data_IF_175634783283
#
_entry.id   IF_175634783283
#
_cell.length_a   1.000
_cell.length_b   1.000
_cell.length_c   1.000
_cell.angle_alpha   90.00
_cell.angle_beta   90.00
_cell.angle_gamma   90.00
#
_symmetry.space_group_name_H-M   'P 1'
#
loop_
_entity.id
_entity.type
_entity.pdbx_description
1 polymer ?
#
# COMPACT_ATOMS: atom_id res chain seq x y z
N UNK A 1 -50.50 -51.87 30.92
CA UNK A 1 -51.22 -50.21 30.86
C UNK A 1 -50.30 -49.45 31.22
N UNK A 2 -49.71 -48.86 29.91
CA UNK A 2 -49.00 -47.33 30.03
C UNK A 2 -48.58 -46.67 28.38
N UNK A 3 -49.72 -46.48 27.92
CA UNK A 3 -49.04 -46.22 26.86
C UNK A 3 -47.80 -44.50 26.44
N UNK A 4 -46.77 -44.93 25.77
CA UNK A 4 -46.32 -43.96 25.62
C UNK A 4 -45.72 -43.68 24.07
N UNK A 5 -47.12 -43.28 22.94
CA UNK A 5 -47.44 -42.54 22.12
C UNK A 5 -45.70 -41.15 21.52
N UNK A 6 -45.16 -41.90 20.74
CA UNK A 6 -44.00 -41.38 19.90
C UNK A 6 -44.14 -40.79 18.91
N UNK A 7 -44.68 -39.38 18.90
CA UNK A 7 -44.91 -38.21 18.33
C UNK A 7 -43.32 -37.74 17.22
N UNK A 8 -43.88 -37.76 15.77
CA UNK A 8 -42.54 -37.52 15.03
C UNK A 8 -42.84 -35.86 14.74
N UNK A 9 -41.54 -35.27 14.60
CA UNK A 9 -41.76 -33.63 14.54
C UNK A 9 -42.20 -33.55 13.02
N UNK A 10 -43.11 -32.90 12.58
CA UNK A 10 -43.57 -32.18 11.39
C UNK A 10 -42.22 -31.47 11.17
N UNK A 11 -42.25 -32.30 9.09
CA UNK A 11 -41.12 -31.86 8.48
C UNK A 11 -41.28 -30.37 8.45
N UNK A 12 -40.79 -29.11 8.68
CA UNK A 12 -41.07 -27.80 8.12
C UNK A 12 -40.99 -27.92 6.38
N UNK A 13 -42.13 -27.37 5.68
CA UNK A 13 -41.93 -27.12 4.52
C UNK A 13 -40.74 -26.32 4.53
N UNK A 14 -39.27 -27.12 3.06
CA UNK A 14 -38.37 -26.28 2.71
C UNK A 14 -39.40 -25.32 1.92
N UNK A 15 -39.34 -23.49 2.26
CA UNK A 15 -39.22 -22.76 1.16
C UNK A 15 -38.13 -23.36 -0.25
N UNK A 16 -38.86 -23.65 -1.06
CA UNK A 16 -37.97 -23.57 -2.23
C UNK A 16 -37.20 -22.19 -2.81
N UNK A 17 -36.00 -22.37 -2.55
CA UNK A 17 -35.39 -21.29 -2.94
C UNK A 17 -35.26 -20.76 -4.47
N UNK A 18 -35.88 -19.68 -4.57
CA UNK A 18 -36.05 -18.90 -5.65
C UNK A 18 -34.59 -18.75 -6.75
N UNK A 19 -35.04 -19.70 -7.88
CA UNK A 19 -33.43 -19.94 -8.81
C UNK A 19 -33.16 -18.36 -8.98
N UNK A 20 -31.83 -18.09 -8.75
CA UNK A 20 -30.82 -17.28 -9.04
C UNK A 20 -31.62 -16.94 -10.46
N UNK A 21 -32.52 -15.46 -10.41
CA UNK A 21 -32.85 -14.26 -11.73
C UNK A 21 -31.95 -14.02 -12.46
N UNK A 22 -31.77 -14.55 -14.10
CA UNK A 22 -30.38 -14.45 -14.61
C UNK A 22 -30.11 -12.86 -14.39
N UNK A 23 -29.04 -12.23 -14.57
CA UNK A 23 -28.74 -11.68 -13.61
C UNK A 23 -28.39 -10.57 -15.59
N UNK A 24 -28.82 -8.81 -16.16
CA UNK A 24 -29.22 -8.45 -17.15
C UNK A 24 -27.94 -9.07 -18.06
N UNK A 25 -27.73 -9.80 -18.87
CA UNK A 25 -27.13 -9.77 -20.17
C UNK A 25 -27.47 -8.59 -20.57
N UNK A 26 -26.33 -7.61 -20.84
CA UNK A 26 -26.36 -6.41 -21.59
C UNK A 26 -26.49 -6.54 -23.10
N UNK A 27 -27.13 -5.82 -23.70
CA UNK A 27 -27.48 -5.83 -24.97
C UNK A 27 -26.42 -6.18 -26.22
N UNK A 28 -26.45 -6.60 -27.42
CA UNK A 28 -25.39 -6.65 -28.42
C UNK A 28 -25.11 -5.56 -28.84
N UNK A 29 -25.35 -4.45 -28.40
CA UNK A 29 -25.30 -2.89 -29.10
C UNK A 29 -24.41 -2.45 -27.74
N UNK A 30 -24.25 -3.13 -26.72
CA UNK A 30 -23.59 -2.74 -25.64
C UNK A 30 -22.00 -3.61 -25.78
N UNK A 31 -22.11 -4.69 -26.26
CA UNK A 31 -20.99 -5.21 -26.16
C UNK A 31 -20.39 -4.95 -27.19
N UNK A 32 -20.81 -4.58 -28.49
CA UNK A 32 -20.05 -3.93 -29.44
C UNK A 32 -19.56 -2.57 -29.53
N UNK A 33 -20.00 -1.81 -28.61
CA UNK A 33 -19.69 -0.60 -27.97
C UNK A 33 -18.07 -0.73 -27.36
N UNK A 34 -18.21 -1.85 -26.43
CA UNK A 34 -17.15 -1.92 -25.41
C UNK A 34 -16.30 -2.15 -26.31
N UNK A 35 -16.16 -3.47 -27.56
CA UNK A 35 -15.40 -4.16 -28.54
C UNK A 35 -14.75 -3.04 -29.09
N UNK A 36 -15.64 -1.94 -29.54
CA UNK A 36 -14.59 -0.55 -30.25
C UNK A 36 -14.04 0.06 -29.13
N UNK A 37 -14.72 0.61 -27.96
CA UNK A 37 -13.79 1.15 -27.02
C UNK A 37 -12.53 0.61 -26.90
N UNK A 38 -12.49 -0.51 -26.54
CA UNK A 38 -11.24 -1.52 -26.35
C UNK A 38 -10.27 -1.24 -27.64
N UNK A 39 -10.63 -1.12 -28.97
CA UNK A 39 -10.01 -1.33 -29.72
C UNK A 39 -9.04 0.15 -30.15
N UNK A 40 -10.17 1.50 -29.75
CA UNK A 40 -9.39 2.38 -29.71
C UNK A 40 -8.70 2.72 -28.74
N UNK A 41 -8.61 1.86 -27.01
CA UNK A 41 -7.46 1.83 -26.31
C UNK A 41 -6.10 1.28 -26.74
N UNK A 42 -6.32 0.39 -27.79
CA UNK A 42 -5.54 -0.32 -28.15
C UNK A 42 -4.79 0.62 -29.44
N UNK A 43 -5.45 1.30 -29.94
CA UNK A 43 -5.32 2.07 -31.41
C UNK A 43 -3.89 2.46 -31.64
N UNK A 44 -3.12 3.18 -30.59
CA UNK A 44 -2.13 4.10 -30.53
C UNK A 44 -1.98 5.33 -30.69
N UNK A 45 -3.62 6.02 -31.49
CA UNK A 45 -4.08 7.51 -30.96
C UNK A 45 -4.24 7.90 -29.84
N UNK A 46 -3.29 8.57 -29.64
CA UNK A 46 -3.67 9.23 -28.41
C UNK A 46 -4.94 9.87 -28.35
N UNK A 47 -5.24 10.65 -29.45
CA UNK A 47 -6.36 11.35 -28.86
C UNK A 47 -7.60 10.42 -28.73
N UNK A 48 -7.97 9.77 -29.75
CA UNK A 48 -8.80 8.19 -29.60
C UNK A 48 -8.97 7.54 -27.86
N UNK A 49 -7.53 7.68 -27.46
CA UNK A 49 -7.34 6.54 -26.04
C UNK A 49 -7.91 7.96 -24.90
N UNK A 50 -7.52 8.97 -25.39
CA UNK A 50 -8.41 9.88 -24.35
C UNK A 50 -9.31 10.31 -24.37
N UNK A 51 -9.98 9.98 -25.15
CA UNK A 51 -11.22 10.34 -25.46
C UNK A 51 -12.15 9.03 -24.46
N UNK A 52 -11.47 7.73 -24.91
CA UNK A 52 -12.45 6.52 -24.26
C UNK A 52 -11.82 6.67 -22.98
N UNK A 53 -10.81 7.04 -22.40
CA UNK A 53 -10.55 7.61 -21.07
C UNK A 53 -11.38 8.49 -20.03
N UNK A 54 -11.61 9.73 -20.91
CA UNK A 54 -12.33 10.68 -20.43
C UNK A 54 -14.09 10.37 -20.38
N UNK A 55 -14.40 9.32 -20.52
CA UNK A 55 -15.51 8.96 -20.80
C UNK A 55 -16.20 7.78 -19.51
N UNK A 56 -14.68 7.23 -19.02
CA UNK A 56 -14.81 6.01 -18.29
C UNK A 56 -14.59 4.69 -18.41
N UNK A 57 -14.33 3.69 -17.99
CA UNK A 57 -13.80 2.41 -17.91
C UNK A 57 -14.68 1.81 -16.97
N UNK A 58 -15.78 1.37 -17.34
CA UNK A 58 -17.12 0.91 -16.46
C UNK A 58 -16.91 -0.40 -16.78
N UNK A 59 -16.56 -1.23 -17.34
CA UNK A 59 -16.85 -2.61 -18.24
C UNK A 59 -15.29 -3.25 -17.68
N UNK A 60 -15.04 -4.64 -17.00
CA UNK A 60 -13.62 -4.55 -16.77
C UNK A 60 -12.92 -5.12 -18.05
N UNK A 61 -13.60 -5.28 -19.14
CA UNK A 61 -12.78 -5.17 -20.80
C UNK A 61 -11.86 -4.21 -20.97
N UNK A 62 -12.70 -2.98 -20.68
CA UNK A 62 -11.77 -1.47 -20.78
C UNK A 62 -11.00 -1.25 -19.96
N UNK A 63 -10.82 -1.76 -18.42
CA UNK A 63 -10.13 -1.80 -17.45
C UNK A 63 -9.10 -2.10 -17.78
N UNK A 64 -8.83 -3.70 -18.75
CA UNK A 64 -8.09 -4.91 -19.30
C UNK A 64 -7.21 -4.75 -20.23
N UNK A 65 -8.06 -3.30 -20.99
CA UNK A 65 -7.35 -2.77 -22.32
C UNK A 65 -6.95 -1.59 -21.98
N UNK A 66 -7.34 -0.86 -20.92
CA UNK A 66 -6.63 0.34 -20.55
C UNK A 66 -5.02 -0.21 -19.51
N UNK A 67 -4.73 -1.49 -18.95
CA UNK A 67 -3.84 -1.38 -18.43
C UNK A 67 -2.53 -1.80 -18.66
N UNK A 68 -2.07 -1.92 -20.17
CA UNK A 68 -0.75 -1.77 -21.12
C UNK A 68 -0.17 -0.68 -21.40
N UNK A 69 -1.20 0.20 -21.61
CA UNK A 69 -1.13 1.66 -21.24
C UNK A 69 -0.27 2.51 -20.19
N UNK A 70 -0.64 1.81 -19.17
CA UNK A 70 0.58 2.34 -17.89
C UNK A 70 2.06 2.34 -18.18
N UNK A 71 2.46 1.31 -19.32
CA UNK A 71 3.61 1.71 -19.99
C UNK A 71 4.25 3.09 -21.13
N UNK A 72 2.91 3.66 -21.40
CA UNK A 72 3.22 4.76 -21.92
C UNK A 72 3.34 5.77 -21.35
N UNK A 73 4.37 6.68 -21.87
CA UNK A 73 4.69 7.77 -21.07
C UNK A 73 4.01 9.33 -20.96
N UNK A 74 3.27 9.02 -22.66
CA UNK A 74 2.36 10.37 -23.30
C UNK A 74 0.74 10.39 -23.13
N UNK A 75 0.33 9.24 -22.77
CA UNK A 75 -1.13 8.60 -22.02
C UNK A 75 -1.11 8.50 -20.41
N UNK A 76 -0.07 8.51 -19.89
CA UNK A 76 -0.14 8.11 -18.17
C UNK A 76 -0.89 8.47 -17.14
N UNK A 77 -0.29 10.20 -17.86
CA UNK A 77 -0.98 11.38 -16.73
C UNK A 77 -2.77 10.83 -17.07
N UNK A 78 -3.37 10.25 -18.33
CA UNK A 78 -4.70 10.36 -18.18
C UNK A 78 -5.57 9.21 -17.73
N UNK A 79 -4.47 7.93 -17.80
CA UNK A 79 -4.97 6.89 -17.80
C UNK A 79 -4.71 6.38 -16.25
N UNK A 80 -3.72 6.96 -15.21
CA UNK A 80 -3.89 6.90 -13.56
C UNK A 80 -5.21 7.54 -13.10
N UNK A 81 -5.75 8.40 -13.44
CA UNK A 81 -6.79 9.11 -13.29
C UNK A 81 -8.40 8.08 -13.65
N UNK A 82 -8.40 7.45 -14.78
CA UNK A 82 -9.47 6.39 -15.19
C UNK A 82 -9.22 5.48 -14.32
N UNK A 83 -8.16 5.61 -14.27
CA UNK A 83 -8.00 3.74 -13.74
C UNK A 83 -8.42 3.74 -11.72
N UNK A 84 -8.03 4.91 -11.12
CA UNK A 84 -8.59 5.41 -10.33
C UNK A 84 -10.09 5.51 -9.68
N UNK A 85 -11.11 5.89 -11.17
CA UNK A 85 -12.06 5.96 -11.10
C UNK A 85 -12.56 4.37 -11.05
N UNK A 86 -12.49 3.60 -11.93
CA UNK A 86 -13.17 2.28 -11.95
C UNK A 86 -12.66 1.47 -10.77
N UNK A 87 -11.31 1.72 -10.46
CA UNK A 87 -10.59 1.12 -9.22
C UNK A 87 -11.50 -0.12 -8.12
N UNK A 88 -12.59 1.14 -7.74
CA UNK A 88 -13.29 0.36 -6.75
C UNK A 88 -13.98 -0.76 -7.19
N UNK A 89 -14.56 -0.76 -8.62
CA UNK A 89 -15.37 -2.07 -9.01
C UNK A 89 -14.32 -3.04 -9.55
N UNK A 90 -13.26 -2.79 -9.87
CA UNK A 90 -12.06 -3.87 -11.06
C UNK A 90 -11.14 -4.26 -9.94
N UNK A 91 -11.08 -3.89 -8.35
CA UNK A 91 -10.08 -3.73 -7.72
C UNK A 91 -9.14 -5.54 -7.61
N UNK A 92 -10.31 -6.24 -7.95
CA UNK A 92 -9.40 -7.94 -8.04
C UNK A 92 -8.62 -7.66 -9.56
N UNK A 93 -9.01 -7.29 -10.69
CA UNK A 93 -8.69 -7.07 -11.51
C UNK A 93 -7.54 -6.52 -11.73
N UNK A 94 -7.28 -5.25 -10.76
CA UNK A 94 -5.65 -4.51 -10.75
C UNK A 94 -4.72 -5.34 -9.50
N UNK A 95 -5.21 -6.19 -8.85
CA UNK A 95 -4.88 -6.90 -8.25
C UNK A 95 -3.57 -8.44 -8.68
N UNK A 96 -4.99 -9.15 -9.33
CA UNK A 96 -4.00 -10.02 -10.63
C UNK A 96 -3.13 -9.55 -11.40
N UNK A 97 -2.84 -8.46 -12.13
CA UNK A 97 -2.47 -8.11 -12.67
C UNK A 97 -0.96 -7.43 -11.69
N UNK A 98 -0.84 -7.13 -10.60
CA UNK A 98 -0.22 -6.38 -9.76
C UNK A 98 0.95 -7.65 -8.90
N UNK A 99 0.30 -9.07 -9.02
CA UNK A 99 0.52 -10.24 -8.61
C UNK A 99 1.67 -10.87 -9.78
N UNK A 100 1.12 -10.85 -10.87
CA UNK A 100 1.13 -11.51 -12.13
C UNK A 100 2.50 -11.16 -12.58
N UNK A 101 3.54 -12.21 -12.34
CA UNK A 101 5.09 -12.11 -13.28
C UNK A 101 5.10 -11.78 -14.34
N UNK A 102 4.17 -12.12 -15.50
CA UNK A 102 4.27 -12.08 -16.85
C UNK A 102 3.51 -10.90 -17.26
N UNK A 103 3.23 -9.56 -16.43
CA UNK A 103 2.91 -8.70 -17.04
C UNK A 103 4.11 -7.38 -16.59
N UNK A 104 3.97 -6.62 -17.96
CA UNK A 104 5.14 -5.51 -17.67
C UNK A 104 5.91 -5.54 -16.82
N UNK A 105 6.75 -5.08 -15.62
CA UNK A 105 7.44 -4.53 -14.74
C UNK A 105 6.95 -2.97 -14.54
N UNK A 106 7.41 -2.24 -15.49
CA UNK A 106 6.70 -1.05 -15.59
C UNK A 106 4.90 -0.67 -15.53
N UNK A 107 4.05 -1.80 -15.65
CA UNK A 107 2.47 -1.44 -15.35
C UNK A 107 2.53 -1.99 -13.97
N UNK A 108 3.49 -3.37 -13.46
CA UNK A 108 2.79 -3.91 -11.93
C UNK A 108 3.67 -2.55 -11.35
N UNK A 109 4.93 -2.06 -11.58
CA UNK A 109 5.29 -0.86 -10.39
C UNK A 109 4.19 0.33 -10.35
N UNK A 110 3.31 0.70 -11.40
CA UNK A 110 2.43 2.00 -11.33
C UNK A 110 1.16 1.48 -11.00
N UNK A 111 0.50 -0.06 -10.97
CA UNK A 111 -0.88 -0.59 -10.47
C UNK A 111 -1.21 -0.19 -8.62
N UNK A 112 0.55 -0.27 -8.00
CA UNK A 112 0.04 0.37 -6.58
C UNK A 112 -0.68 1.40 -6.39
N UNK A 113 -0.13 2.64 -7.66
CA UNK A 113 -0.88 4.41 -7.25
C UNK A 113 -1.75 4.09 -7.60
N UNK A 114 -3.25 3.49 -8.42
CA UNK A 114 -3.99 2.95 -8.53
C UNK A 114 -4.79 2.84 -7.06
N UNK A 115 -4.16 1.60 -6.79
CA UNK A 115 -4.61 0.41 -5.59
C UNK A 115 -4.57 1.33 -4.26
N UNK A 116 -4.14 2.81 -4.37
CA UNK A 116 -3.43 3.71 -2.59
C UNK A 116 -4.76 4.16 -2.94
N UNK A 117 -5.75 4.47 -3.79
CA UNK A 117 -7.23 5.13 -3.67
C UNK A 117 -8.05 4.36 -3.61
N UNK A 118 -8.39 2.99 -3.04
CA UNK A 118 -9.32 2.46 -2.85
C UNK A 118 -9.42 2.09 -1.66
N UNK A 119 -9.73 2.45 -0.69
CA UNK A 119 -10.00 2.55 0.70
C UNK A 119 -10.57 0.68 1.73
N UNK A 120 -10.01 -0.45 0.85
CA UNK A 120 -10.73 -1.18 0.85
C UNK A 120 -9.39 -2.48 1.35
N UNK A 121 -10.21 -3.66 2.89
CA UNK A 121 -9.08 -4.61 3.13
C UNK A 121 -8.42 -5.37 1.47
N UNK A 122 -9.29 -5.70 0.84
CA UNK A 122 -8.78 -6.42 -0.84
C UNK A 122 -7.42 -5.67 -1.21
N UNK A 123 -7.60 -4.08 -1.36
CA UNK A 123 -6.29 -3.41 -1.96
C UNK A 123 -5.07 -3.41 -1.33
N UNK A 124 -5.73 -3.36 0.22
CA UNK A 124 -4.69 -3.47 0.93
C UNK A 124 -3.72 -5.18 0.92
N UNK A 125 -4.53 -6.32 1.15
CA UNK A 125 -4.01 -7.77 1.23
C UNK A 125 -3.11 -7.66 -0.49
N UNK A 126 -3.88 -7.21 -1.62
CA UNK A 126 -2.99 -7.21 -2.94
C UNK A 126 -2.10 -6.70 -2.79
N UNK A 127 -2.13 -5.26 -1.85
CA UNK A 127 -0.73 -4.20 -1.82
C UNK A 127 1.08 -5.62 -0.62
N UNK A 128 0.03 -6.08 0.12
CA UNK A 128 0.85 -6.78 1.31
C UNK A 128 1.38 -7.57 0.32
N UNK A 129 0.44 -8.74 -0.77
CA UNK A 129 0.91 -9.75 -1.33
C UNK A 129 2.06 -9.29 -2.45
N UNK A 130 2.03 -7.69 -2.74
CA UNK A 130 3.08 -7.47 -3.59
C UNK A 130 4.41 -7.15 -2.90
N UNK A 131 4.32 -6.70 -1.49
CA UNK A 131 5.40 -6.98 -0.88
C UNK A 131 6.54 -8.32 -0.73
N UNK A 132 5.73 -9.54 -1.10
CA UNK A 132 6.90 -10.48 -1.18
C UNK A 132 7.43 -10.87 -2.65
N UNK A 133 7.51 -9.91 -3.61
CA UNK A 133 8.16 -9.67 -4.81
C UNK A 133 9.16 -9.78 -4.93
N UNK A 134 10.35 -10.77 -5.45
CA UNK A 134 11.95 -10.66 -6.06
C UNK A 134 12.63 -9.26 -5.78
N UNK A 135 11.68 -8.13 -6.19
CA UNK A 135 11.86 -7.31 -7.17
C UNK A 135 12.08 -5.78 -5.92
N UNK A 136 13.36 -5.43 -5.92
CA UNK A 136 12.79 -4.08 -4.69
C UNK A 136 11.96 -2.61 -5.20
N UNK A 137 12.25 -2.50 -6.34
CA UNK A 137 10.97 -1.58 -6.35
C UNK A 137 9.76 -1.71 -6.62
N UNK A 138 9.17 -2.97 -6.79
CA UNK A 138 7.52 -3.80 -6.31
C UNK A 138 7.43 -3.45 -4.98
N UNK A 139 8.25 -4.08 -4.48
CA UNK A 139 8.32 -4.15 -2.95
C UNK A 139 7.98 -2.40 -2.11
N UNK A 140 8.77 -1.75 -2.53
CA UNK A 140 8.89 -0.30 -2.31
C UNK A 140 7.32 0.50 -2.91
N UNK A 141 6.78 -0.10 -3.70
CA UNK A 141 5.74 0.76 -4.30
C UNK A 141 4.30 0.26 -3.64
N UNK A 142 4.50 -0.99 -3.43
CA UNK A 142 3.75 -1.78 -2.52
C UNK A 142 3.36 -1.02 -1.29
N UNK A 143 4.61 -0.71 -0.42
CA UNK A 143 4.89 -0.39 1.11
C UNK A 143 4.23 0.96 0.97
N UNK A 144 4.34 2.34 0.08
CA UNK A 144 3.95 3.50 -0.25
C UNK A 144 2.51 3.64 -0.30
N UNK A 145 2.41 2.62 -1.42
CA UNK A 145 0.84 2.75 -1.66
C UNK A 145 0.18 2.14 -0.56
N UNK A 146 0.41 1.28 0.38
CA UNK A 146 -0.08 0.93 2.20
C UNK A 146 -0.36 1.85 2.88
N UNK A 147 1.06 2.10 3.02
CA UNK A 147 1.09 3.18 4.04
C UNK A 147 0.23 4.48 3.43
N UNK A 148 0.11 4.87 1.97
CA UNK A 148 -1.08 6.27 1.85
C UNK A 148 -2.88 5.44 2.19
N UNK A 149 -3.09 4.00 2.03
CA UNK A 149 -4.41 3.13 2.36
C UNK A 149 -4.46 3.47 3.52
N UNK A 150 -3.48 2.88 4.20
CA UNK A 150 -3.71 2.64 5.99
C UNK A 150 -4.27 4.55 6.50
N UNK A 151 -3.54 5.52 5.80
CA UNK A 151 -4.12 6.76 6.49
C UNK A 151 -5.20 7.11 6.08
N UNK A 152 -5.83 6.20 5.25
CA UNK A 152 -7.87 6.60 4.78
C UNK A 152 -8.47 5.48 5.41
N UNK A 153 -8.19 4.22 5.85
CA UNK A 153 -9.17 3.48 5.85
C UNK A 153 -8.35 2.79 7.24
N UNK A 154 -9.20 1.98 8.45
CA UNK A 154 -8.40 0.91 9.16
C UNK A 154 -8.55 -0.25 8.15
N UNK A 155 -6.95 -0.57 8.16
CA UNK A 155 -7.17 -1.91 7.41
C UNK A 155 -6.58 -2.80 8.82
N UNK A 156 -6.46 -4.22 8.21
CA UNK A 156 -5.43 -5.20 8.80
C UNK A 156 -4.18 -5.23 8.73
N UNK A 157 -3.42 -4.81 9.01
CA UNK A 157 -2.11 -5.28 8.76
C UNK A 157 -1.25 -6.14 9.63
N UNK A 158 -1.06 -7.42 9.84
CA UNK A 158 -0.11 -8.35 10.32
C UNK A 158 1.10 -7.68 10.30
N UNK A 159 1.50 -7.24 12.15
CA UNK A 159 2.59 -6.58 12.12
C UNK A 159 4.07 -7.62 12.21
N UNK A 160 3.80 -9.25 12.10
CA UNK A 160 4.61 -10.12 11.95
C UNK A 160 5.27 -10.40 9.90
N UNK A 161 3.96 -9.58 9.42
CA UNK A 161 4.62 -9.87 8.06
C UNK A 161 5.31 -8.63 7.70
N UNK A 162 4.67 -7.11 8.42
CA UNK A 162 5.62 -5.99 8.18
C UNK A 162 7.12 -6.14 8.62
N UNK A 163 7.32 -7.07 9.71
CA UNK A 163 8.51 -7.23 10.34
C UNK A 163 9.40 -8.10 9.82
N UNK A 164 9.07 -8.87 8.88
CA UNK A 164 9.51 -10.02 7.96
C UNK A 164 10.74 -9.28 6.68
N UNK A 165 9.33 -8.49 6.10
CA UNK A 165 9.37 -7.41 5.13
C UNK A 165 10.39 -6.53 5.23
N UNK A 166 10.89 -5.96 6.47
CA UNK A 166 11.40 -4.84 7.09
C UNK A 166 13.11 -5.30 7.09
N UNK A 167 13.08 -6.91 7.47
CA UNK A 167 14.16 -7.94 7.99
C UNK A 167 15.05 -7.78 6.50
N UNK A 168 14.09 -8.26 5.63
CA UNK A 168 14.21 -8.97 4.45
C UNK A 168 14.96 -7.47 3.61
N UNK A 169 14.32 -6.26 3.77
CA UNK A 169 14.87 -4.62 3.30
C UNK A 169 16.44 -4.47 4.01
N UNK A 170 16.67 -4.90 5.07
CA UNK A 170 17.40 -4.48 6.15
C UNK A 170 18.56 -5.58 5.54
N UNK A 171 18.91 -6.75 5.29
CA UNK A 171 19.62 -7.87 4.46
C UNK A 171 19.98 -7.40 3.43
N UNK A 172 19.32 -6.96 2.48
CA UNK A 172 19.35 -6.77 1.18
C UNK A 172 20.71 -5.19 1.30
N UNK A 173 20.32 -4.63 2.06
CA UNK A 173 21.25 -3.14 1.89
C UNK A 173 22.70 -3.19 1.64
N UNK A 174 22.92 -2.55 0.91
CA UNK A 174 24.40 -2.07 0.83
C UNK A 174 25.38 -1.25 1.26
N UNK A 175 26.08 -0.71 1.04
CA UNK A 175 26.99 0.49 1.62
C UNK A 175 26.59 1.75 0.68
N UNK A 176 26.11 2.33 1.33
CA UNK A 176 25.45 3.78 0.84
C UNK A 176 23.95 3.18 0.76
N UNK A 177 22.94 2.50 1.34
CA UNK A 177 21.32 2.16 1.18
C UNK A 177 20.42 3.61 1.91
N UNK A 178 21.20 4.92 1.37
CA UNK A 178 20.27 5.68 2.22
C UNK A 178 18.55 5.74 1.78
N UNK A 179 18.37 5.02 0.58
CA UNK A 179 16.86 5.03 0.05
C UNK A 179 15.89 3.96 0.58
N UNK A 180 16.97 2.59 0.75
CA UNK A 180 16.51 1.72 1.06
C UNK A 180 16.43 1.59 3.00
N UNK A 181 16.98 2.15 3.58
CA UNK A 181 16.60 3.14 4.84
C UNK A 181 15.63 3.54 4.79
N UNK A 182 15.15 4.40 3.96
CA UNK A 182 13.67 5.19 3.85
C UNK A 182 12.94 3.93 3.92
N UNK A 183 13.14 3.24 2.90
CA UNK A 183 12.01 2.10 2.51
C UNK A 183 11.67 1.24 4.22
N UNK A 184 12.45 0.90 4.69
CA UNK A 184 12.45 -0.10 6.07
C UNK A 184 11.71 0.92 6.63
N UNK A 185 11.87 2.37 7.14
CA UNK A 185 10.86 3.06 7.77
C UNK A 185 9.43 2.95 7.79
N UNK A 186 9.45 3.43 6.18
CA UNK A 186 8.31 3.75 5.43
C UNK A 186 7.07 2.10 5.67
N UNK A 187 8.20 1.06 6.06
CA UNK A 187 7.52 -0.32 6.63
C UNK A 187 7.28 -0.55 7.60
N UNK A 188 8.65 0.00 8.28
CA UNK A 188 7.76 -0.18 9.90
C UNK A 188 6.72 0.84 10.43
N UNK A 189 6.20 1.77 9.78
CA UNK A 189 5.33 2.93 9.98
C UNK A 189 3.89 2.07 9.75
N UNK A 190 3.83 0.72 9.04
CA UNK A 190 2.63 0.08 9.15
C UNK A 190 2.13 -0.91 10.34
N UNK A 191 3.15 -1.30 11.15
CA UNK A 191 2.93 -1.85 12.35
C UNK A 191 3.65 -1.00 13.36
N UNK A 192 4.11 -0.34 13.59
CA UNK A 192 4.37 0.91 14.46
C UNK A 192 3.60 2.05 14.17
N UNK A 193 3.73 2.91 15.44
CA UNK A 193 3.34 4.14 15.64
C UNK A 193 4.44 5.31 14.34
N UNK A 194 3.38 5.60 13.91
CA UNK A 194 3.92 6.00 12.19
C UNK A 194 4.29 7.67 12.61
N UNK A 195 4.14 8.41 13.68
CA UNK A 195 5.04 9.99 13.64
C UNK A 195 6.31 9.39 14.41
N UNK A 196 5.79 8.99 15.54
CA UNK A 196 7.35 8.79 16.33
C UNK A 196 8.35 8.17 15.18
N UNK A 197 8.16 7.07 14.17
CA UNK A 197 8.72 6.42 13.26
C UNK A 197 9.70 7.21 12.49
N UNK A 198 8.76 8.00 11.97
CA UNK A 198 9.17 8.83 10.50
C UNK A 198 9.70 10.39 11.30
N UNK A 199 9.58 10.39 12.33
CA UNK A 199 10.81 11.23 13.40
C UNK A 199 12.02 10.90 13.40
N UNK A 200 12.27 9.83 13.52
CA UNK A 200 13.37 8.36 14.61
C UNK A 200 14.19 8.79 13.21
N UNK A 201 13.27 8.34 11.77
CA UNK A 201 14.30 8.59 10.77
C UNK A 201 14.94 9.70 10.26
N UNK A 202 14.03 10.95 10.39
CA UNK A 202 14.42 11.98 9.82
C UNK A 202 15.60 12.80 11.19
N UNK A 203 15.38 12.18 12.09
CA UNK A 203 16.29 12.26 13.23
C UNK A 203 18.13 11.18 13.33
N UNK A 204 18.30 10.34 12.38
CA UNK A 204 18.85 9.52 12.00
C UNK A 204 19.76 9.95 10.83
N UNK A 205 19.05 11.09 9.87
CA UNK A 205 19.75 11.97 8.83
C UNK A 205 20.50 13.24 8.98
N UNK A 206 19.76 13.81 9.83
CA UNK A 206 20.04 15.16 10.90
C UNK A 206 21.44 15.13 11.26
N UNK A 207 21.59 16.27 12.00
CA UNK A 207 22.96 16.48 12.98
C UNK A 207 22.80 16.62 14.18
N UNK A 208 21.93 16.51 14.46
CA UNK A 208 21.49 16.90 16.18
C UNK A 208 22.09 15.82 16.92
N UNK A 209 22.87 15.38 17.44
CA UNK A 209 23.14 14.47 18.37
C UNK A 209 22.16 13.96 19.35
N UNK A 210 21.71 15.00 20.09
CA UNK A 210 20.81 14.91 21.08
C UNK A 210 19.48 14.09 20.96
N UNK A 211 18.72 14.29 19.38
CA UNK A 211 17.75 14.00 18.91
C UNK A 211 17.98 12.33 18.48
N UNK A 212 19.44 12.40 17.48
CA UNK A 212 19.85 10.86 17.18
C UNK A 212 19.85 10.04 18.32
N UNK A 213 20.28 10.60 19.45
CA UNK A 213 20.28 9.53 20.91
C UNK A 213 19.16 9.11 20.98
N UNK A 214 17.70 10.01 21.15
CA UNK A 214 16.68 10.04 21.61
C UNK A 214 15.31 8.95 20.62
N UNK A 215 15.88 9.30 19.16
CA UNK A 215 15.65 8.55 18.20
C UNK A 215 16.12 6.90 18.50
N UNK A 216 16.93 6.70 19.05
CA UNK A 216 18.11 5.53 18.97
C UNK A 216 17.13 4.95 20.12
N UNK A 217 17.19 5.42 21.63
CA UNK A 217 16.36 4.81 22.38
C UNK A 217 15.16 4.72 22.27
N UNK A 218 13.91 5.23 21.14
CA UNK A 218 12.89 4.79 21.09
C UNK A 218 13.18 4.11 20.18
N UNK A 219 14.00 3.66 19.05
CA UNK A 219 13.51 2.22 18.62
C UNK A 219 14.33 1.02 19.12
N UNK A 220 14.82 1.62 19.87
CA UNK A 220 15.29 0.43 20.86
C UNK A 220 14.24 -0.77 21.52
N UNK A 221 13.38 0.51 21.91
CA UNK A 221 12.30 0.27 22.75
C UNK A 221 11.30 -0.82 21.57
N UNK A 222 10.98 -0.01 20.54
CA UNK A 222 9.83 -0.42 19.29
C UNK A 222 10.15 -1.75 18.58
N UNK A 223 11.20 -1.68 18.89
CA UNK A 223 11.81 -3.01 17.71
C UNK A 223 11.95 -4.12 17.80
N UNK A 224 11.86 -5.16 17.70
CA UNK A 224 11.84 -6.84 17.78
C UNK A 224 13.58 -6.86 17.66
N UNK A 225 13.89 -7.58 18.54
CA UNK A 225 15.21 -8.02 18.51
C UNK A 225 15.92 -8.20 17.56
N UNK A 226 15.22 -8.99 16.67
CA UNK A 226 15.87 -9.54 15.12
C UNK A 226 16.31 -8.17 14.64
N UNK A 227 15.03 -7.15 14.20
CA UNK A 227 15.55 -5.96 13.46
C UNK A 227 16.22 -5.35 14.14
N UNK A 228 16.67 -5.09 15.43
CA UNK A 228 17.45 -3.98 16.11
C UNK A 228 19.15 -4.70 15.29
N UNK A 229 18.96 -6.14 15.78
CA UNK A 229 20.30 -7.28 15.78
C UNK A 229 20.63 -6.74 13.74
N UNK A 230 19.98 -6.62 12.80
CA UNK A 230 20.66 -6.54 11.62
C UNK A 230 20.34 -5.19 10.82
N UNK A 231 19.66 -4.10 11.87
CA UNK A 231 19.62 -2.60 11.60
C UNK A 231 20.75 -1.57 12.01
N UNK A 232 21.28 -2.32 13.30
CA UNK A 232 22.59 -1.50 13.92
C UNK A 232 23.86 -1.63 13.08
N UNK A 233 24.09 -2.69 12.73
CA UNK A 233 25.55 -2.80 12.30
C UNK A 233 25.17 -1.45 10.94
N UNK A 234 23.93 -1.23 9.78
CA UNK A 234 23.91 -0.67 8.64
C UNK A 234 23.66 0.81 9.28
N UNK A 235 23.53 1.08 10.39
CA UNK A 235 23.79 2.76 10.98
C UNK A 235 25.39 2.45 11.36
N UNK A 236 26.50 1.83 11.53
CA UNK A 236 27.20 2.21 12.16
C UNK A 236 27.65 2.00 13.39
N UNK A 237 26.47 1.20 13.94
CA UNK A 237 26.25 1.35 15.58
C UNK A 237 26.85 -0.25 16.11
N UNK A 238 27.61 -0.51 17.42
CA UNK A 238 27.44 -1.90 17.39
C UNK A 238 26.41 -2.30 18.04
N UNK A 239 25.81 -1.47 19.13
CA UNK A 239 25.07 -1.70 19.73
C UNK A 239 24.02 -0.53 19.85
N UNK A 240 22.73 -0.25 20.17
CA UNK A 240 21.90 1.14 20.92
C UNK A 240 22.11 1.52 21.99
N UNK A 241 22.32 2.38 22.34
CA UNK A 241 22.31 2.85 24.19
C UNK A 241 21.20 2.19 24.60
N UNK A 242 21.21 1.27 25.43
CA UNK A 242 20.19 0.76 26.14
C UNK A 242 19.26 1.53 26.93
N UNK A 243 17.67 1.45 26.11
CA UNK A 243 16.71 2.18 27.20
C UNK A 243 17.03 2.50 28.77
N UNK A 244 16.63 3.39 28.86
CA UNK A 244 17.18 3.80 30.47
C UNK A 244 15.71 4.51 30.86
N UNK A 245 15.16 4.64 30.40
CA UNK A 245 13.54 5.77 30.35
C UNK A 245 11.93 5.18 29.84
N UNK A 246 10.93 4.99 30.50
CA UNK A 246 9.55 4.77 30.01
C UNK A 246 9.44 4.94 28.53
N UNK A 247 9.16 4.17 27.82
CA UNK A 247 8.92 4.36 26.10
C UNK A 247 8.39 5.41 25.93
N UNK A 248 6.83 5.51 27.00
CA UNK A 248 6.13 6.81 26.91
C UNK A 248 6.88 8.15 27.07
N UNK A 249 7.92 8.13 27.84
CA UNK A 249 8.44 9.81 28.14
C UNK A 249 9.50 9.80 27.15
N UNK A 250 10.03 8.49 26.53
CA UNK A 250 11.26 9.21 25.09
C UNK A 250 10.35 9.42 24.06
N UNK A 251 8.96 8.78 23.60
CA UNK A 251 8.38 9.04 22.48
C UNK A 251 7.85 10.28 22.74
N UNK A 252 7.44 11.08 23.84
CA UNK A 252 6.64 12.74 23.67
C UNK A 252 7.92 13.12 23.57
N UNK A 253 9.03 13.12 24.06
CA UNK A 253 9.90 13.97 23.98
C UNK A 253 10.64 13.57 22.66
N UNK A 254 10.70 12.56 21.75
CA UNK A 254 11.02 12.85 20.26
C UNK A 254 9.86 13.71 19.72
N UNK A 255 8.82 13.35 19.79
CA UNK A 255 7.15 14.59 19.77
C UNK A 255 7.57 15.86 19.64
N UNK A 256 8.08 16.28 20.82
CA UNK A 256 7.78 17.64 21.43
C UNK A 256 9.74 18.41 20.89
N UNK A 257 10.22 17.48 20.49
CA UNK A 257 11.95 18.20 19.67
C UNK A 257 11.42 17.98 18.15
N UNK A 258 10.63 17.49 17.44
CA UNK A 258 10.28 17.31 16.30
C UNK A 258 9.67 18.72 15.92
N UNK A 259 8.72 19.15 17.04
CA UNK A 259 7.84 20.49 16.55
C UNK A 259 8.55 21.48 16.81
N UNK A 260 10.37 21.72 17.44
CA UNK A 260 10.89 22.81 17.57
C UNK A 260 11.58 22.82 16.45
N UNK A 261 12.12 21.68 15.94
CA UNK A 261 12.79 21.53 14.74
C UNK A 261 12.09 21.88 13.26
N UNK A 262 10.62 21.87 13.08
CA UNK A 262 10.15 22.55 12.02
C UNK A 262 9.71 23.59 11.97
N UNK A 263 9.40 24.49 13.26
CA UNK A 263 9.53 25.61 13.49
C UNK A 263 10.60 26.10 12.96
N UNK A 264 11.73 25.89 12.91
CA UNK A 264 13.16 26.49 13.10
C UNK A 264 13.42 26.10 11.34
N UNK A 265 13.16 25.17 10.95
CA UNK A 265 13.47 25.04 8.96
C UNK A 265 12.17 25.89 8.39
N UNK A 266 11.34 26.20 8.91
CA UNK A 266 9.86 27.51 8.04
C UNK A 266 10.87 28.97 8.33
N UNK A 267 11.00 29.27 9.26
CA UNK A 267 12.02 30.41 9.64
C UNK A 267 12.84 30.66 8.92
N UNK A 268 14.17 29.79 8.60
CA UNK A 268 14.86 29.58 7.32
C UNK A 268 14.49 29.56 6.34
N UNK A 269 13.52 28.96 5.39
CA UNK A 269 13.33 28.95 4.82
C UNK A 269 12.49 30.22 4.20
N UNK A 270 11.94 31.23 4.90
CA UNK A 270 11.38 32.21 4.99
C UNK A 270 12.20 33.67 4.73
N UNK A 271 13.71 33.72 5.64
CA UNK A 271 14.73 34.14 5.47
C UNK A 271 15.26 33.96 4.36
N UNK A 272 15.71 32.55 3.61
CA UNK A 272 16.06 32.84 2.54
C UNK A 272 15.41 32.65 1.20
N UNK A 273 14.20 33.25 0.87
CA UNK A 273 13.43 33.73 -0.40
C UNK A 273 13.36 35.42 -0.11
N UNK A 274 13.83 36.16 0.26
CA UNK A 274 13.87 37.39 0.60
C UNK A 274 15.60 37.81 -0.13
#
# INVERSE_FOLDING_TARGET
METYSRAEPAGSPRTAAAAPSPAPSGSPEDADATVRRAADLRSGDVVRIRSVLSQGLVEPALVAAALPLLRRDDVFGDVIPALRRAAPACTGQLVDALLDERVDPVIRRRIPRVLASVPTQRAADGLLAGLESERLDQRYRCAQALVRLSQRAAVSIPAGRVFAVARREIDGMGAGGGSRLEHVFAILSLALEREPIEIALRALRGRDPTLRGTALEYLDHVLPPGIREALWPRLGLVAAPPARRPVDDVRDELLRSSSRWTTGERRLRSSAGH
#
